data_IF_070454946311
#
_entry.id   IF_070454946311
#
_cell.length_a   1.000
_cell.length_b   1.000
_cell.length_c   1.000
_cell.angle_alpha   90.00
_cell.angle_beta   90.00
_cell.angle_gamma   90.00
#
_symmetry.space_group_name_H-M   'P 1'
#
loop_
_entity.id
_entity.type
_entity.pdbx_description
1 polymer ?
#
# COMPACT_ATOMS: atom_id res chain seq x y z
N UNK A 1 6.22 -7.17 -16.37
CA UNK A 1 6.74 -5.78 -15.84
C UNK A 1 6.08 -5.34 -14.90
N UNK A 2 4.50 -5.21 -15.19
CA UNK A 2 3.46 -4.52 -14.50
C UNK A 2 3.40 -4.93 -12.97
N UNK A 3 3.58 -6.42 -12.84
CA UNK A 3 3.52 -7.00 -11.73
C UNK A 3 4.99 -6.40 -10.54
N UNK A 4 5.90 -6.06 -10.71
CA UNK A 4 6.72 -5.75 -10.41
C UNK A 4 6.79 -4.46 -9.62
N UNK A 5 5.97 -3.69 -10.52
CA UNK A 5 5.68 -1.95 -9.97
C UNK A 5 4.47 -2.24 -8.81
N UNK A 6 3.96 -3.13 -8.54
CA UNK A 6 2.73 -2.71 -7.87
C UNK A 6 2.89 -3.45 -6.85
N UNK A 7 4.12 -4.31 -6.51
CA UNK A 7 4.51 -5.01 -5.20
C UNK A 7 5.45 -3.59 -4.67
N UNK A 8 5.71 -2.44 -5.17
CA UNK A 8 6.65 -0.93 -4.93
C UNK A 8 5.80 -0.68 -3.71
N UNK A 9 4.13 -0.69 -3.94
CA UNK A 9 3.55 -0.12 -3.19
C UNK A 9 3.05 -0.45 -1.81
N UNK A 10 3.53 -1.84 -1.78
CA UNK A 10 3.27 -2.27 -0.46
C UNK A 10 4.42 -2.31 0.46
N UNK A 11 5.51 -2.16 -0.08
CA UNK A 11 6.60 -1.71 0.62
C UNK A 11 6.67 -0.14 0.83
N UNK A 12 6.80 0.64 0.31
CA UNK A 12 6.23 1.77 0.77
C UNK A 12 5.51 1.91 2.20
N UNK A 13 4.32 0.96 2.24
CA UNK A 13 3.43 1.48 3.35
C UNK A 13 4.36 0.68 4.59
N UNK A 14 4.68 -0.31 4.39
CA UNK A 14 5.06 -1.77 5.45
C UNK A 14 6.38 -0.49 5.94
N UNK A 15 7.29 -0.01 4.85
CA UNK A 15 8.76 0.45 5.70
C UNK A 15 8.43 2.05 6.05
N UNK A 16 7.37 2.59 5.39
CA UNK A 16 6.84 4.20 5.81
C UNK A 16 5.59 4.54 7.20
N UNK A 17 4.75 3.56 7.21
CA UNK A 17 3.87 3.89 7.70
C UNK A 17 4.28 4.11 9.10
N UNK A 18 5.23 3.46 10.00
CA UNK A 18 5.25 3.61 10.83
C UNK A 18 6.09 4.92 11.30
N UNK A 19 7.23 4.99 10.44
CA UNK A 19 8.12 6.56 10.51
C UNK A 19 7.14 7.54 10.44
N UNK A 20 6.19 7.83 9.35
CA UNK A 20 5.14 8.64 9.54
C UNK A 20 4.40 8.83 10.76
N UNK A 21 3.70 7.82 10.66
CA UNK A 21 2.77 7.85 12.30
C UNK A 21 3.83 8.89 13.15
N UNK A 22 4.70 7.97 13.41
CA UNK A 22 5.74 8.45 14.61
C UNK A 22 6.46 9.49 14.36
N UNK A 23 6.38 10.62 13.82
CA UNK A 23 6.74 12.09 12.98
C UNK A 23 5.74 13.23 13.61
N UNK A 24 4.66 12.71 13.94
CA UNK A 24 3.56 13.37 14.86
C UNK A 24 4.10 14.00 15.67
N UNK A 25 4.82 12.66 17.08
CA UNK A 25 5.46 13.00 18.01
C UNK A 25 6.13 14.16 18.38
N UNK A 26 6.60 14.93 17.12
CA UNK A 26 7.22 16.43 17.50
C UNK A 26 6.34 17.48 17.39
N UNK A 27 5.24 16.96 16.56
CA UNK A 27 4.17 18.47 16.69
C UNK A 27 3.15 18.27 18.43
N UNK A 28 3.45 19.24 19.04
CA UNK A 28 2.22 19.67 20.52
C UNK A 28 1.14 19.34 20.18
N UNK A 29 0.67 19.88 19.01
CA UNK A 29 -1.19 19.39 18.57
C UNK A 29 -1.45 18.21 18.55
N UNK A 30 -0.34 17.06 18.38
CA UNK A 30 -0.72 15.66 17.57
C UNK A 30 0.01 14.99 18.84
N UNK A 31 0.72 15.02 19.46
CA UNK A 31 1.73 14.23 20.23
C UNK A 31 0.96 13.48 21.21
N UNK A 32 -0.09 13.65 21.87
CA UNK A 32 -1.21 13.27 22.58
C UNK A 32 -1.98 12.30 22.11
N UNK A 33 -2.27 12.59 21.15
CA UNK A 33 -3.17 11.59 19.84
C UNK A 33 -3.32 10.41 20.43
N UNK A 34 -4.13 9.56 20.28
CA UNK A 34 -4.24 8.16 20.06
C UNK A 34 -3.84 7.36 18.35
N UNK A 35 -3.92 8.54 17.64
CA UNK A 35 -3.39 7.85 16.25
C UNK A 35 -1.86 7.66 16.34
N UNK A 36 -0.93 9.01 16.87
CA UNK A 36 -0.29 8.57 17.35
C UNK A 36 0.88 7.92 18.69
N UNK A 37 -0.46 7.60 19.45
CA UNK A 37 0.59 6.88 20.63
C UNK A 37 0.19 5.35 20.73
N UNK A 38 -0.89 5.26 19.41
CA UNK A 38 -1.39 3.73 19.01
C UNK A 38 -0.73 2.94 18.07
N UNK A 39 0.18 3.89 17.21
CA UNK A 39 0.26 3.99 15.69
C UNK A 39 0.29 2.46 15.22
N UNK A 40 0.54 1.86 16.13
CA UNK A 40 0.45 0.09 15.55
C UNK A 40 -0.75 -0.79 15.90
N UNK A 41 -1.46 -0.03 16.37
CA UNK A 41 -2.87 -0.23 16.67
C UNK A 41 -3.32 -0.24 15.19
N UNK A 42 -3.34 1.24 14.95
CA UNK A 42 -3.81 1.48 13.51
C UNK A 42 -3.21 0.82 12.20
N UNK A 43 -1.99 0.42 12.28
CA UNK A 43 -1.46 -0.43 11.58
C UNK A 43 -2.15 -1.97 11.50
N UNK A 44 -2.45 -2.41 12.63
CA UNK A 44 -2.88 -3.69 13.03
C UNK A 44 -4.12 -3.69 12.31
N UNK A 45 -5.03 -2.80 12.24
CA UNK A 45 -6.54 -2.67 11.52
C UNK A 45 -6.17 -3.25 10.36
N UNK A 46 -5.15 -2.57 9.57
CA UNK A 46 -4.79 -3.52 8.05
C UNK A 46 -4.62 -5.15 8.01
N UNK A 47 -4.33 -5.33 8.62
CA UNK A 47 -4.58 -6.76 9.08
C UNK A 47 -5.32 -7.68 9.47
N UNK A 48 -6.64 -6.81 10.31
CA UNK A 48 -7.88 -6.91 10.57
C UNK A 48 -8.57 -7.11 9.17
N UNK A 49 -8.30 -6.28 8.29
CA UNK A 49 -9.14 -5.20 6.41
C UNK A 49 -8.31 -6.91 5.92
N UNK A 50 -7.03 -7.17 5.87
CA UNK A 50 -6.97 -8.40 4.87
C UNK A 50 -7.49 -9.53 5.14
N UNK A 51 -7.54 -9.90 6.30
CA UNK A 51 -8.64 -11.10 6.91
C UNK A 51 -9.69 -11.31 6.05
N UNK A 52 -10.46 -9.96 6.35
CA UNK A 52 -12.26 -9.93 5.88
C UNK A 52 -11.90 -10.00 4.38
N UNK A 53 -10.63 -8.80 3.66
CA UNK A 53 -10.85 -9.24 2.73
C UNK A 53 -10.44 -10.56 1.60
N UNK A 54 -9.79 -11.17 2.28
CA UNK A 54 -9.53 -13.07 1.77
C UNK A 54 -11.49 -13.46 1.80
N UNK A 55 -12.33 -13.46 2.73
CA UNK A 55 -13.09 -13.52 2.84
C UNK A 55 -14.10 -13.63 1.45
N UNK A 56 -13.69 -12.05 1.22
CA UNK A 56 -14.50 -11.75 0.25
C UNK A 56 -14.20 -11.69 -1.11
N UNK A 57 -13.44 -12.29 -1.49
CA UNK A 57 -12.64 -12.36 -2.87
C UNK A 57 -13.46 -13.60 -3.60
N UNK A 58 -13.74 -14.41 -3.11
CA UNK A 58 -14.36 -15.35 -3.77
C UNK A 58 -15.71 -14.58 -4.53
N UNK A 59 -16.34 -13.84 -3.35
CA UNK A 59 -17.86 -13.24 -4.13
C UNK A 59 -17.36 -12.27 -5.41
N UNK A 60 -16.59 -11.24 -4.81
CA UNK A 60 -16.13 -9.94 -5.98
C UNK A 60 -15.14 -10.92 -6.89
N UNK A 61 -14.96 -11.59 -7.18
CA UNK A 61 -13.86 -11.93 -8.75
C UNK A 61 -15.92 -12.86 -9.20
N UNK A 62 -16.12 -13.48 -8.95
CA UNK A 62 -17.51 -14.09 -9.13
C UNK A 62 -18.10 -13.18 -9.65
N UNK A 63 -18.19 -11.67 -9.33
CA UNK A 63 -19.35 -10.64 -10.03
C UNK A 63 -18.32 -9.98 -10.98
N UNK A 64 -17.08 -9.79 -10.36
CA UNK A 64 -16.79 -8.39 -11.22
C UNK A 64 -15.68 -9.13 -12.34
N UNK A 65 -14.94 -10.48 -11.97
CA UNK A 65 -13.98 -11.17 -12.86
C UNK A 65 -12.48 -10.86 -12.36
N UNK A 66 -11.92 -11.07 -12.61
CA UNK A 66 -10.20 -10.88 -12.56
C UNK A 66 -10.17 -9.48 -12.98
N UNK A 67 -10.16 -9.27 -14.15
CA UNK A 67 -9.67 -7.57 -14.37
C UNK A 67 -10.12 -6.86 -13.54
N UNK A 68 -11.03 -6.85 -13.52
CA UNK A 68 -12.09 -5.37 -12.87
C UNK A 68 -11.49 -5.20 -11.32
N UNK A 69 -11.69 -6.43 -10.52
CA UNK A 69 -10.65 -6.78 -9.61
C UNK A 69 -9.55 -6.29 -9.42
N UNK A 70 -8.66 -6.59 -9.99
CA UNK A 70 -7.44 -5.34 -10.06
C UNK A 70 -7.43 -4.65 -10.18
N UNK A 71 -8.26 -4.04 -11.44
CA UNK A 71 -8.20 -2.37 -11.39
C UNK A 71 -8.62 -2.07 -10.53
N UNK A 72 -9.71 -2.42 -9.63
CA UNK A 72 -10.23 -2.33 -8.08
C UNK A 72 -8.99 -2.02 -6.91
N UNK A 73 -8.65 -2.39 -7.02
CA UNK A 73 -7.09 -3.11 -5.82
C UNK A 73 -5.95 -2.16 -6.36
N UNK A 74 -6.21 -1.68 -7.84
CA UNK A 74 -4.53 -0.42 -8.15
C UNK A 74 -5.67 0.76 -7.83
N UNK A 75 -6.84 0.87 -7.45
CA UNK A 75 -7.66 2.61 -7.53
C UNK A 75 -7.71 2.39 -5.71
N UNK A 76 -7.68 1.40 -5.02
CA UNK A 76 -7.41 1.21 -3.82
C UNK A 76 -6.07 1.52 -3.13
N UNK A 77 -5.04 1.01 -4.05
CA UNK A 77 -3.90 1.67 -3.77
C UNK A 77 -3.57 3.22 -3.48
N UNK A 78 -4.02 4.14 -4.98
CA UNK A 78 -4.27 5.38 -5.07
C UNK A 78 -4.88 5.92 -4.27
N UNK A 79 -5.96 5.49 -3.51
CA UNK A 79 -6.99 6.04 -2.48
C UNK A 79 -6.24 6.22 -1.13
N UNK A 80 -5.59 4.73 -0.88
CA UNK A 80 -4.73 4.71 0.48
C UNK A 80 -3.53 5.80 0.42
N UNK A 81 -3.10 5.94 -0.17
CA UNK A 81 -1.59 7.21 -0.52
C UNK A 81 -2.49 8.66 -0.13
N UNK A 82 -3.53 8.68 -1.03
CA UNK A 82 -4.19 10.13 -0.99
C UNK A 82 -4.48 10.21 0.31
N UNK A 83 -5.37 8.93 1.09
CA UNK A 83 -5.66 9.60 2.28
C UNK A 83 -4.70 9.33 3.37
N UNK A 84 -3.35 8.85 3.18
CA UNK A 84 -1.96 9.05 4.24
C UNK A 84 -1.68 10.53 3.86
N UNK A 85 -1.65 11.03 2.44
CA UNK A 85 -1.19 12.57 2.29
C UNK A 85 -1.70 13.92 2.70
N UNK A 86 -3.68 13.43 3.20
CA UNK A 86 -4.34 14.37 3.15
C UNK A 86 -4.42 14.13 4.52
N UNK A 87 -4.45 13.02 5.55
CA UNK A 87 -4.81 12.88 6.99
C UNK A 87 -3.76 13.21 7.81
N UNK A 88 -4.17 13.27 8.93
CA UNK A 88 -3.72 13.87 10.20
C UNK A 88 -4.22 12.97 11.45
N UNK A 89 -3.53 12.95 12.23
CA UNK A 89 -3.88 12.32 13.59
C UNK A 89 -4.86 12.72 14.39
N UNK A 90 -5.04 14.46 14.28
CA UNK A 90 -6.02 14.60 14.83
C UNK A 90 -7.36 14.99 14.30
N UNK A 91 -8.27 15.33 13.96
CA UNK A 91 -9.24 15.41 13.19
C UNK A 91 -9.25 15.04 11.58
N UNK A 92 -8.19 14.61 11.17
CA UNK A 92 -8.49 13.68 9.91
C UNK A 92 -8.01 12.25 10.21
N UNK A 93 -7.70 11.93 11.21
CA UNK A 93 -7.52 10.31 11.76
C UNK A 93 -8.65 9.46 11.21
N UNK A 94 -9.59 9.92 10.78
CA UNK A 94 -10.22 8.82 10.47
C UNK A 94 -9.80 8.51 8.68
N UNK A 95 -9.44 9.52 8.43
CA UNK A 95 -8.61 9.12 6.31
C UNK A 95 -8.03 8.11 6.83
N UNK A 96 -6.92 8.24 8.16
CA UNK A 96 -5.87 6.92 8.33
C UNK A 96 -6.67 5.85 8.39
N UNK A 97 -7.71 5.86 9.58
CA UNK A 97 -8.43 4.18 9.36
C UNK A 97 -8.95 3.61 7.79
N UNK A 98 -9.51 4.49 7.14
CA UNK A 98 -10.68 4.52 6.13
C UNK A 98 -9.01 3.76 4.91
N UNK A 99 -8.02 4.45 5.34
CA UNK A 99 -6.91 4.13 4.68
C UNK A 99 -6.22 2.50 4.64
N UNK A 100 -6.39 2.16 6.43
CA UNK A 100 -6.01 1.15 6.93
C UNK A 100 -7.02 -0.14 6.46
N UNK A 101 -8.37 0.48 6.12
CA UNK A 101 -9.59 -0.88 6.00
C UNK A 101 -9.28 -0.74 4.72
N UNK A 102 -8.65 0.33 3.45
CA UNK A 102 -8.66 0.10 1.95
C UNK A 102 -7.32 -1.08 1.70
N UNK A 103 -6.33 -0.71 2.77
CA UNK A 103 -5.00 -2.00 2.32
C UNK A 103 -5.63 -2.93 1.69
N UNK A 104 -6.46 -3.85 2.88
CA UNK A 104 -7.09 -5.22 2.64
C UNK A 104 -7.74 -5.30 0.90
N UNK A 105 -8.77 -4.01 0.48
CA UNK A 105 -8.39 -4.09 -0.98
C UNK A 105 -7.28 -3.96 -1.92
N UNK A 106 -6.84 -3.11 -1.73
CA UNK A 106 -5.61 -2.85 -2.63
C UNK A 106 -4.72 -4.17 -2.53
N UNK A 107 -4.04 -4.75 -1.48
CA UNK A 107 -3.28 -5.91 -1.20
C UNK A 107 -3.82 -7.06 -1.68
N UNK A 108 -4.92 -7.64 -1.19
CA UNK A 108 -5.03 -9.11 -1.58
C UNK A 108 -6.36 -9.46 -2.44
N UNK A 109 -6.71 -8.72 -3.07
CA UNK A 109 -7.31 -8.62 -4.16
C UNK A 109 -6.21 -8.31 -5.42
N UNK A 110 -5.36 -7.62 -5.59
CA UNK A 110 -4.15 -7.46 -6.52
C UNK A 110 -3.31 -8.93 -6.74
N UNK A 111 -3.24 -9.17 -5.53
CA UNK A 111 -1.80 -10.85 -5.23
C UNK A 111 -3.21 -12.06 -5.60
N UNK A 112 -4.08 -11.91 -4.83
CA UNK A 112 -5.29 -13.24 -5.51
C UNK A 112 -5.63 -13.30 -6.99
N UNK A 113 -6.47 -11.81 -6.85
CA UNK A 113 -6.34 -12.01 -8.58
C UNK A 113 -5.09 -11.78 -9.59
N UNK A 114 -3.97 -11.78 -9.31
CA UNK A 114 -3.01 -11.56 -10.36
C UNK A 114 -2.45 -12.99 -10.14
N UNK A 115 -2.58 -13.90 -9.14
CA UNK A 115 -1.73 -15.27 -9.08
C UNK A 115 -3.15 -16.09 -9.69
N UNK A 116 -4.55 -15.63 -9.84
CA UNK A 116 -5.64 -16.59 -10.20
C UNK A 116 -5.31 -16.30 -11.99
N UNK A 117 -4.90 -14.95 -12.30
CA UNK A 117 -4.37 -14.75 -13.60
C UNK A 117 -3.64 -15.67 -14.31
N UNK A 118 -2.03 -15.36 -13.55
CA UNK A 118 -1.05 -16.33 -14.02
C UNK A 118 -1.57 -17.76 -13.98
N UNK A 119 -2.46 -18.40 -13.60
CA UNK A 119 -2.70 -19.85 -12.77
C UNK A 119 -3.66 -20.56 -14.46
N UNK A 120 -4.65 -18.91 -14.78
CA UNK A 120 -5.66 -19.21 -15.96
C UNK A 120 -5.14 -18.96 -17.17
N UNK A 121 -3.66 -18.47 -17.12
CA UNK A 121 -2.73 -18.19 -18.79
C UNK A 121 -1.85 -19.06 -18.99
N UNK A 122 -1.81 -19.89 -18.19
CA UNK A 122 -0.51 -20.86 -17.67
C UNK A 122 -0.58 -22.21 -18.03
N UNK A 123 -0.27 -22.85 -19.19
CA UNK A 123 -0.70 -24.26 -19.20
C UNK A 123 -0.28 -25.42 -18.23
N UNK A 124 -0.86 -26.43 -17.37
CA UNK A 124 -0.47 -27.30 -16.55
C UNK A 124 1.08 -27.83 -16.44
N UNK A 125 1.62 -27.90 -17.63
CA UNK A 125 2.83 -28.69 -17.48
C UNK A 125 4.46 -27.55 -16.84
N UNK A 126 3.76 -26.05 -17.25
CA UNK A 126 4.74 -25.08 -16.46
C UNK A 126 4.17 -23.96 -15.50
N UNK A 127 2.75 -24.46 -15.15
CA UNK A 127 1.91 -23.37 -14.04
C UNK A 127 2.70 -23.63 -12.87
N UNK A 128 3.35 -24.38 -12.52
CA UNK A 128 4.22 -24.18 -10.87
C UNK A 128 5.54 -23.11 -11.06
N UNK A 129 5.91 -23.29 -12.18
CA UNK A 129 7.11 -22.47 -12.58
C UNK A 129 6.49 -21.06 -13.28
N UNK A 130 5.56 -20.65 -13.66
CA UNK A 130 4.63 -19.37 -13.47
C UNK A 130 4.65 -18.83 -12.34
N UNK A 131 4.13 -19.29 -11.62
CA UNK A 131 3.69 -18.93 -10.28
C UNK A 131 5.18 -18.64 -9.40
N UNK A 132 6.13 -19.29 -9.72
CA UNK A 132 7.56 -19.47 -8.91
C UNK A 132 7.99 -17.98 -9.35
N UNK A 133 7.78 -17.97 -11.10
CA UNK A 133 8.22 -16.41 -11.62
C UNK A 133 7.67 -15.13 -11.01
N UNK A 134 6.26 -15.09 -10.91
CA UNK A 134 5.38 -14.36 -10.17
C UNK A 134 6.01 -14.11 -8.67
N UNK A 135 6.21 -14.92 -7.99
CA UNK A 135 6.33 -14.25 -6.69
C UNK A 135 7.60 -14.00 -6.52
N UNK A 136 8.72 -14.21 -7.72
CA UNK A 136 10.16 -13.95 -7.34
C UNK A 136 10.07 -12.29 -8.00
N UNK A 137 9.60 -12.35 -9.46
CA UNK A 137 9.11 -10.84 -9.76
C UNK A 137 8.42 -9.95 -8.89
N UNK A 138 7.48 -10.33 -8.31
CA UNK A 138 6.86 -9.31 -7.26
C UNK A 138 7.30 -9.28 -6.01
N UNK A 139 7.68 -10.01 -4.99
CA UNK A 139 8.16 -10.46 -4.06
C UNK A 139 9.82 -10.08 -3.62
N UNK A 140 10.53 -10.58 -4.79
CA UNK A 140 12.04 -10.53 -4.66
C UNK A 140 12.38 -8.72 -5.60
N UNK A 141 12.28 -8.84 -6.97
CA UNK A 141 12.44 -7.96 -7.37
C UNK A 141 11.96 -6.20 -7.34
N UNK A 142 10.37 -6.91 -7.49
CA UNK A 142 9.78 -5.43 -7.38
C UNK A 142 9.85 -4.94 -5.88
N UNK A 143 9.96 -5.73 -4.73
CA UNK A 143 9.79 -5.27 -3.55
C UNK A 143 11.19 -4.98 -3.22
N UNK A 144 12.42 -4.83 -3.96
CA UNK A 144 13.76 -4.13 -4.07
C UNK A 144 13.34 -3.15 -4.45
N UNK A 145 13.15 -3.22 -5.50
CA UNK A 145 13.38 -1.70 -6.19
C UNK A 145 12.14 -1.04 -5.91
N UNK A 146 10.99 -1.27 -5.20
CA UNK A 146 10.33 -0.54 -4.43
C UNK A 146 10.36 -0.01 -3.50
N UNK A 147 11.48 -0.89 -2.72
CA UNK A 147 12.23 -0.16 -1.45
C UNK A 147 12.99 0.78 -1.76
N UNK A 148 13.94 0.79 -2.81
CA UNK A 148 15.11 1.50 -3.04
C UNK A 148 14.22 2.61 -3.33
N UNK A 149 13.29 2.76 -4.49
CA UNK A 149 12.71 3.98 -4.81
C UNK A 149 11.73 4.77 -3.90
N UNK A 150 11.40 4.16 -3.13
CA UNK A 150 10.22 4.61 -1.79
C UNK A 150 11.43 5.15 -1.48
N UNK A 151 12.52 4.59 -0.88
CA UNK A 151 13.74 5.26 0.14
C UNK A 151 14.13 6.78 -0.49
N UNK A 152 14.22 6.75 -1.78
CA UNK A 152 15.16 7.89 -2.57
C UNK A 152 13.89 8.68 -2.72
N UNK A 153 12.40 8.66 -2.56
CA UNK A 153 11.49 9.80 -2.63
C UNK A 153 11.12 10.48 -1.44
N UNK A 154 11.28 9.29 -0.01
CA UNK A 154 11.50 10.44 1.41
C UNK A 154 12.60 11.10 1.92
N UNK A 155 13.84 10.24 1.14
CA UNK A 155 15.12 11.70 1.10
C UNK A 155 14.81 12.80 0.51
N UNK A 156 14.08 12.60 -0.80
CA UNK A 156 14.09 13.88 -1.16
C UNK A 156 13.09 15.23 -0.21
N UNK A 157 12.11 14.74 0.19
CA UNK A 157 11.21 15.27 0.86
C UNK A 157 11.39 15.62 2.35
N UNK A 158 11.59 14.06 2.85
CA UNK A 158 11.98 14.58 4.40
C UNK A 158 13.19 13.88 5.24
N UNK A 159 13.70 14.77 5.41
CA UNK A 159 15.02 14.71 6.83
C UNK A 159 14.49 13.29 7.62
N UNK A 160 15.19 12.93 7.82
CA UNK A 160 15.24 11.26 8.71
C UNK A 160 15.80 11.38 9.91
N UNK A 161 16.62 12.14 9.69
CA UNK A 161 17.62 12.79 10.99
C UNK A 161 17.16 13.95 11.56
N UNK A 162 16.33 14.59 11.08
CA UNK A 162 15.64 16.21 11.54
C UNK A 162 14.55 15.80 12.93
N UNK A 163 14.98 16.34 13.89
CA UNK A 163 14.44 16.70 15.23
C UNK A 163 12.59 17.56 14.80
N UNK A 164 12.68 18.34 13.65
CA UNK A 164 11.31 19.19 13.31
C UNK A 164 10.52 18.32 12.85
N UNK A 165 9.19 18.48 13.20
CA UNK A 165 7.55 17.65 12.18
C UNK A 165 7.91 18.43 10.67
N UNK A 166 8.06 17.46 10.16
CA UNK A 166 8.22 17.60 8.45
C UNK A 166 6.85 17.07 7.59
N UNK A 167 5.66 17.36 8.15
CA UNK A 167 4.47 17.21 7.78
C UNK A 167 4.09 17.46 6.11
N UNK A 168 4.55 18.69 6.01
CA UNK A 168 4.71 19.17 4.60
C UNK A 168 5.28 17.72 3.39
N UNK A 169 6.52 17.74 3.92
CA UNK A 169 7.30 16.48 2.85
C UNK A 169 6.74 14.79 3.17
N UNK A 170 6.05 14.63 4.34
CA UNK A 170 5.39 13.45 4.65
C UNK A 170 4.22 13.48 3.41
N UNK A 171 3.42 14.84 3.45
CA UNK A 171 2.13 14.66 2.51
C UNK A 171 2.34 14.60 1.23
N UNK A 172 3.46 15.77 0.87
CA UNK A 172 3.98 15.26 -0.94
C UNK A 172 4.66 13.81 -0.87
N UNK A 173 5.15 13.40 -0.27
CA UNK A 173 5.53 12.10 -0.27
C UNK A 173 4.54 11.04 -0.65
N UNK A 174 3.57 11.41 0.12
CA UNK A 174 2.54 10.10 -0.13
C UNK A 174 1.85 10.28 -1.62
N UNK A 175 1.70 12.21 -1.83
CA UNK A 175 1.04 11.88 -3.16
C UNK A 175 1.81 12.02 -4.46
N UNK A 176 3.64 11.72 -3.90
CA UNK A 176 4.11 11.20 -5.69
C UNK A 176 3.38 9.85 -5.30
N UNK A 177 3.57 8.81 -3.82
CA UNK A 177 3.52 7.44 -4.47
C UNK A 177 1.89 7.17 -4.95
N UNK A 178 0.61 8.12 -4.68
CA UNK A 178 -0.59 7.91 -5.07
C UNK A 178 -0.50 8.51 -6.50
N UNK A 179 0.86 9.27 -7.09
CA UNK A 179 0.48 9.75 -8.82
C UNK A 179 1.20 8.21 -9.35
N UNK A 180 2.23 7.91 -8.48
CA UNK A 180 2.99 6.48 -9.31
C UNK A 180 2.07 5.36 -9.01
N UNK A 181 0.72 5.33 -8.21
CA UNK A 181 0.25 4.23 -8.27
C UNK A 181 -1.11 4.56 -9.22
N UNK A 182 -0.94 5.64 -9.42
CA UNK A 182 -2.34 6.20 -10.56
C UNK A 182 -1.53 6.12 -12.18
N UNK A 183 -0.12 5.92 -12.20
CA UNK A 183 0.22 6.10 -13.50
C UNK A 183 0.24 4.78 -14.35
N UNK A 184 0.27 3.63 -13.05
CA UNK A 184 0.45 1.69 -13.27
C UNK A 184 -0.84 1.54 -13.47
N UNK A 185 -2.02 2.40 -13.51
CA UNK A 185 -3.18 2.19 -14.37
C UNK A 185 -3.66 2.17 -15.66
N UNK A 186 -2.81 2.58 -16.02
CA UNK A 186 -2.79 3.10 -17.68
C UNK A 186 -1.53 2.00 -18.27
N UNK A 187 -1.22 0.97 -17.50
CA UNK A 187 -0.27 0.05 -18.32
C UNK A 187 -0.99 -1.19 -18.25
#
# INVERSE_FOLDING_TARGET
LGDVYKRQSLQITNGFANPFLSSFKGVPEYADTFGVNHANALISLSQVSETLCILLIPFVLKHFGIKRVMLIAMLAWVLRFGLFGLGNPGPGVWMFVLSMIVYGVAFDFFNISGSLFVNNETDLSIRSSAQGLFVIMTNGIGATVGTLGAQAVVNRFVDMNSSAPQMEGWSMTWFVFAGYALSLIHI
#
